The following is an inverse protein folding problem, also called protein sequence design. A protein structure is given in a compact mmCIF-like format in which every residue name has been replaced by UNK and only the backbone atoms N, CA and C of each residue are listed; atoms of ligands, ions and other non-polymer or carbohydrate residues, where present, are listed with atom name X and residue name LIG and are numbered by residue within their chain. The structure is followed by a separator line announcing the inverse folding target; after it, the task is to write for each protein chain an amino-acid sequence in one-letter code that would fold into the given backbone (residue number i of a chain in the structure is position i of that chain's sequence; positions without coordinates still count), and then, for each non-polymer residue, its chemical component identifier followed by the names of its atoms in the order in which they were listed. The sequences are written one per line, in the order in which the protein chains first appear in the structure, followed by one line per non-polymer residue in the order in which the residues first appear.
data_IF_480831178641
#
_entry.id   IF_480831178641
#
_cell.length_a   1.000
_cell.length_b   1.000
_cell.length_c   1.000
_cell.angle_alpha   90.00
_cell.angle_beta   90.00
_cell.angle_gamma   90.00
#
_symmetry.space_group_name_H-M   'P 1'
#
loop_
_entity.id
_entity.type
_entity.pdbx_description
1 polymer ?
#
# COMPACT_ATOMS: atom_id res chain seq x y z
N UNK A 1 -28.67 -6.33 1.88
CA UNK A 1 -27.25 -6.86 2.87
C UNK A 1 -26.68 -8.21 1.85
N UNK A 2 -27.22 -8.57 1.17
CA UNK A 2 -26.36 -9.55 0.36
C UNK A 2 -24.91 -8.78 -0.57
N UNK A 3 -25.84 -7.74 -1.27
CA UNK A 3 -25.54 -7.11 -2.10
C UNK A 3 -24.02 -6.00 -1.82
N UNK A 4 -23.86 -5.62 -0.51
CA UNK A 4 -22.76 -4.82 0.14
C UNK A 4 -21.32 -5.43 -0.08
N UNK A 5 -21.56 -6.91 0.15
CA UNK A 5 -20.53 -7.60 0.46
C UNK A 5 -19.73 -7.96 -0.76
N UNK A 6 -20.45 -7.74 -2.02
CA UNK A 6 -19.39 -7.55 -3.40
C UNK A 6 -18.63 -6.57 -3.36
N UNK A 7 -18.72 -5.51 -3.22
CA UNK A 7 -18.52 -4.65 -3.61
C UNK A 7 -17.18 -3.90 -2.38
N UNK A 8 -17.43 -4.90 -1.54
CA UNK A 8 -16.47 -5.25 -0.16
C UNK A 8 -15.06 -6.15 -0.93
N UNK A 9 -15.35 -7.17 -1.55
CA UNK A 9 -14.35 -7.78 -2.18
C UNK A 9 -13.56 -7.77 -2.83
N UNK A 10 -14.12 -6.25 -4.01
CA UNK A 10 -13.47 -5.97 -4.68
C UNK A 10 -12.39 -5.46 -4.89
N UNK A 11 -11.98 -4.27 -3.47
CA UNK A 11 -10.32 -4.06 -3.56
C UNK A 11 -9.39 -5.32 -3.21
N UNK A 12 -10.03 -6.27 -2.40
CA UNK A 12 -9.55 -7.50 -1.96
C UNK A 12 -8.66 -8.16 -2.87
N UNK A 13 -9.69 -8.67 -3.41
CA UNK A 13 -9.36 -9.34 -5.71
C UNK A 13 -8.66 -8.33 -6.00
N UNK A 14 -8.48 -7.33 -5.92
CA UNK A 14 -7.32 -6.20 -6.71
C UNK A 14 -6.03 -6.43 -6.11
N UNK A 15 -5.77 -6.96 -4.75
CA UNK A 15 -4.98 -7.16 -3.60
C UNK A 15 -4.61 -5.95 -3.03
N UNK A 16 -5.72 -4.97 -3.09
CA UNK A 16 -5.62 -3.79 -2.20
C UNK A 16 -6.05 -4.01 -0.91
N UNK A 17 -5.35 -3.35 -0.20
CA UNK A 17 -5.50 -3.75 1.42
C UNK A 17 -5.21 -1.80 2.47
N UNK A 18 -6.76 -2.07 3.32
CA UNK A 18 -6.09 -1.41 4.16
C UNK A 18 -4.96 -1.38 5.03
N UNK A 19 -3.92 -0.66 4.64
CA UNK A 19 -2.67 -1.23 5.63
C UNK A 19 -3.39 0.15 7.19
N UNK A 20 -3.10 -0.71 8.49
CA UNK A 20 -3.16 0.34 9.30
C UNK A 20 -2.15 -0.61 10.35
N UNK A 21 -1.06 0.81 10.21
CA UNK A 21 0.46 0.08 10.85
C UNK A 21 -0.04 0.33 12.19
N UNK A 22 -0.65 1.08 13.41
CA UNK A 22 -0.96 0.81 14.95
C UNK A 22 -1.34 -0.72 14.98
N UNK A 23 -2.37 -1.01 14.15
CA UNK A 23 -2.92 -2.15 14.47
C UNK A 23 -2.09 -3.18 14.83
N UNK A 24 -1.13 -3.33 13.25
CA UNK A 24 -0.22 -4.08 12.80
C UNK A 24 0.77 -4.37 14.11
N UNK A 25 0.96 -3.49 14.15
CA UNK A 25 2.24 -3.67 15.34
C UNK A 25 2.27 -3.63 16.76
N UNK A 26 0.76 -3.66 17.30
CA UNK A 26 -0.11 -3.34 18.51
C UNK A 26 -0.13 -4.90 18.45
N UNK A 27 -0.75 -5.85 17.32
CA UNK A 27 -1.25 -7.20 17.44
C UNK A 27 0.49 -7.95 17.06
N UNK A 28 1.56 -6.98 16.87
CA UNK A 28 2.52 -8.28 16.72
C UNK A 28 2.30 -8.89 14.84
N UNK A 29 1.42 -8.08 14.10
CA UNK A 29 1.04 -8.52 12.69
C UNK A 29 2.19 -7.95 11.56
N UNK A 30 2.70 -8.50 10.72
CA UNK A 30 3.15 -7.43 9.70
C UNK A 30 2.06 -7.60 8.62
N UNK A 31 1.41 -6.56 8.46
CA UNK A 31 0.42 -6.16 7.70
C UNK A 31 1.19 -5.67 6.31
N UNK A 32 2.14 -4.97 6.35
CA UNK A 32 2.84 -4.16 5.43
C UNK A 32 4.74 -4.06 5.36
N UNK A 33 5.46 -4.06 4.62
CA UNK A 33 6.73 -4.53 4.74
C UNK A 33 7.54 -3.06 5.24
N UNK A 34 6.85 -2.08 5.32
CA UNK A 34 6.88 -0.52 5.85
C UNK A 34 7.38 -0.47 6.86
N UNK A 35 7.21 -1.35 8.37
CA UNK A 35 7.69 -1.50 9.53
C UNK A 35 8.38 -2.50 9.60
N UNK A 36 9.38 -3.31 8.58
CA UNK A 36 10.18 -4.00 9.05
C UNK A 36 11.79 -3.58 8.65
N UNK A 37 12.61 -4.06 9.26
CA UNK A 37 13.83 -3.63 9.23
C UNK A 37 14.76 -3.77 7.68
N UNK A 38 15.21 -2.37 7.75
CA UNK A 38 16.12 -1.74 6.76
C UNK A 38 17.06 -2.96 6.02
N UNK A 39 17.31 -3.36 4.54
CA UNK A 39 18.53 -3.88 4.64
C UNK A 39 20.45 -2.66 4.77
N UNK A 40 20.83 -3.48 4.38
CA UNK A 40 22.36 -2.82 4.88
C UNK A 40 22.40 -1.79 3.08
N UNK A 41 22.80 -1.04 2.99
CA UNK A 41 22.91 -0.06 1.65
C UNK A 41 24.60 -0.56 1.23
N UNK A 42 24.78 -0.76 0.22
CA UNK A 42 26.14 -0.83 -0.36
C UNK A 42 26.55 0.77 -1.10
N UNK A 43 25.73 1.63 -0.78
CA UNK A 43 26.22 3.38 -1.29
C UNK A 43 25.87 3.57 -2.88
N UNK A 44 25.58 2.06 -3.86
CA UNK A 44 25.80 1.88 -4.99
C UNK A 44 24.17 1.83 -5.56
N UNK A 45 23.54 0.96 -4.66
CA UNK A 45 21.87 0.52 -4.93
C UNK A 45 21.15 0.59 -3.40
N UNK A 46 20.27 0.93 -3.80
CA UNK A 46 19.21 0.74 -2.51
C UNK A 46 17.61 -0.43 -2.87
N UNK A 47 17.20 -1.00 -2.03
CA UNK A 47 16.49 -1.82 -2.49
C UNK A 47 15.08 -1.34 -2.39
N UNK A 48 14.23 -1.32 -3.35
CA UNK A 48 13.21 -0.51 -3.42
C UNK A 48 12.22 -1.01 -2.23
N UNK A 49 12.06 -1.80 -1.32
CA UNK A 49 11.45 -1.66 -0.25
C UNK A 49 11.78 -1.06 0.32
N UNK A 50 13.57 -0.69 0.89
CA UNK A 50 13.97 0.47 1.57
C UNK A 50 13.75 1.62 1.09
N UNK A 51 14.09 1.91 -0.21
CA UNK A 51 13.84 3.38 -1.11
C UNK A 51 12.17 3.89 -0.30
N UNK A 52 11.20 3.01 -0.41
CA UNK A 52 9.86 2.79 -0.26
C UNK A 52 9.66 3.22 1.76
N UNK A 53 10.36 2.57 2.39
CA UNK A 53 10.37 2.98 3.49
C UNK A 53 10.71 4.13 3.78
N UNK A 54 12.30 4.85 3.26
CA UNK A 54 12.45 5.96 3.85
C UNK A 54 11.67 7.07 2.83
N UNK A 55 11.18 7.21 1.70
CA UNK A 55 9.98 8.02 0.95
C UNK A 55 8.66 8.29 2.59
N UNK A 56 8.59 7.29 2.71
CA UNK A 56 6.97 7.10 3.67
C UNK A 56 8.02 8.04 4.81
N UNK A 57 9.22 7.46 5.66
CA UNK A 57 9.63 7.89 6.46
C UNK A 57 9.54 9.37 6.96
N UNK A 58 9.94 10.12 5.77
CA UNK A 58 10.22 11.35 5.43
C UNK A 58 9.34 12.14 5.03
N UNK A 59 8.19 11.54 4.70
CA UNK A 59 6.73 11.92 4.72
C UNK A 59 6.61 13.21 3.40
N UNK A 60 7.42 13.24 2.93
CA UNK A 60 7.22 14.90 1.33
C UNK A 60 6.28 14.24 0.48
N UNK A 61 5.31 15.07 0.12
CA UNK A 61 4.64 15.21 -1.02
C UNK A 61 3.72 13.85 -1.21
N UNK A 62 3.96 12.98 -2.29
CA UNK A 62 2.71 11.91 -2.38
C UNK A 62 3.14 10.89 -1.28
N UNK A 63 4.56 10.65 -0.67
CA UNK A 63 4.49 9.57 -0.27
C UNK A 63 4.42 9.98 0.86
N UNK A 64 3.77 10.81 1.73
CA UNK A 64 3.14 10.96 3.11
C UNK A 64 1.97 9.99 3.25
N UNK A 65 1.35 9.71 2.58
CA UNK A 65 0.27 8.63 2.03
C UNK A 65 1.46 7.21 2.13
N UNK A 66 0.59 5.86 3.05
CA UNK A 66 1.05 4.95 3.02
C UNK A 66 0.31 4.27 1.72
N UNK A 67 1.68 3.09 1.12
CA UNK A 67 1.12 2.36 -0.04
C UNK A 67 -0.19 1.36 0.22
N UNK A 68 -0.94 1.54 -0.90
CA UNK A 68 -2.01 0.65 -0.72
C UNK A 68 -1.81 -0.77 -1.10
N UNK A 69 -0.49 -1.16 -1.78
CA UNK A 69 -0.19 -2.23 -1.92
C UNK A 69 0.41 -2.52 -0.58
N UNK A 70 0.16 -3.80 -0.18
CA UNK A 70 1.00 -4.21 1.33
C UNK A 70 2.33 -4.87 0.78
N UNK A 71 2.31 -5.08 -0.83
CA UNK A 71 3.02 -5.81 -1.21
C UNK A 71 4.63 -5.27 -0.93
N UNK A 72 5.66 -6.16 -0.50
CA UNK A 72 6.93 -5.11 -1.29
C UNK A 72 7.18 -5.18 -2.43
N UNK A 73 7.96 -4.13 -2.95
CA UNK A 73 8.08 -3.91 -4.25
C UNK A 73 9.69 -4.74 -4.50
N UNK A 74 9.63 -5.56 -5.79
CA UNK A 74 11.02 -6.27 -5.80
C UNK A 74 11.96 -5.62 -6.67
N UNK A 75 13.20 -6.03 -6.47
CA UNK A 75 14.69 -5.58 -7.18
C UNK A 75 15.02 -4.52 -6.37
N UNK A 76 15.83 -3.36 -7.24
CA UNK A 76 17.06 -2.35 -6.54
C UNK A 76 16.70 -1.23 -7.42
N UNK A 77 16.95 -0.08 -6.84
CA UNK A 77 16.94 0.88 -7.99
C UNK A 77 18.50 1.34 -7.85
N UNK A 78 19.65 2.32 -8.84
CA UNK A 78 20.38 2.63 -8.53
C UNK A 78 20.49 4.41 -7.64
N UNK A 79 21.06 4.49 -6.52
CA UNK A 79 21.26 5.65 -5.66
C UNK A 79 20.86 6.20 -6.36
N UNK A 80 21.99 6.79 -7.50
CA UNK A 80 21.73 8.05 -8.15
C UNK A 80 20.78 8.70 -8.68
N UNK A 81 19.98 7.05 -9.48
CA UNK A 81 18.56 7.25 -9.55
C UNK A 81 16.72 7.67 -8.63
N UNK A 82 17.73 7.01 -7.67
CA UNK A 82 16.50 7.62 -6.62
C UNK A 82 16.17 9.36 -5.86
N UNK A 83 15.51 9.62 -5.43
CA UNK A 83 15.31 11.01 -5.03
C UNK A 83 16.22 11.52 -3.76
N UNK A 84 16.51 12.47 -4.29
CA UNK A 84 17.72 13.50 -3.91
C UNK A 84 17.76 13.06 -2.03
N UNK A 85 16.68 13.22 -1.38
CA UNK A 85 16.72 12.99 0.05
C UNK A 85 16.80 11.56 0.10
N UNK A 86 15.95 10.29 -0.37
CA UNK A 86 16.71 8.88 -0.35
C UNK A 86 18.36 8.94 -0.05
N UNK A 87 18.97 9.83 -1.60
CA UNK A 87 20.13 9.42 -1.23
C UNK A 87 21.06 10.04 -0.14
N UNK A 88 20.77 10.84 0.23
CA UNK A 88 21.25 11.47 1.88
C UNK A 88 21.10 10.54 2.96
N UNK A 89 19.99 9.67 3.37
CA UNK A 89 19.44 8.85 4.11
C UNK A 89 20.22 7.48 3.89
N UNK A 90 19.99 6.98 2.61
CA UNK A 90 20.30 5.43 2.53
C UNK A 90 21.50 4.43 3.30
N UNK A 91 22.73 5.56 3.52
CA UNK A 91 23.47 4.58 4.26
C UNK A 91 23.06 5.16 5.58
N UNK A 92 22.43 6.04 6.73
CA UNK A 92 22.22 5.95 7.81
C UNK A 92 21.63 4.79 8.93
N UNK A 93 21.38 3.32 7.59
CA UNK A 93 20.73 2.38 8.61
C UNK A 93 20.62 2.26 10.22
N UNK A 94 19.41 3.47 10.25
CA UNK A 94 18.62 3.28 11.46
C UNK A 94 17.30 4.21 11.24
N UNK A 95 16.88 4.57 10.08
CA UNK A 95 15.77 5.12 9.57
C UNK A 95 14.77 3.60 9.79
N UNK A 96 13.53 3.32 10.77
CA UNK A 96 12.60 2.72 10.81
C UNK A 96 11.12 3.31 11.69
N UNK A 97 10.43 2.58 11.27
CA UNK A 97 9.26 2.67 12.25
C UNK A 97 9.24 1.75 13.19
N UNK A 98 9.26 1.65 14.58
CA UNK A 98 9.23 0.75 15.65
C UNK A 98 7.87 1.67 16.67
N UNK A 99 7.06 0.15 16.99
CA UNK A 99 5.82 0.42 17.46
C UNK A 99 6.40 0.57 19.24
N UNK A 100 6.23 1.71 19.98
CA UNK A 100 6.60 1.85 21.21
C UNK A 100 5.66 1.35 22.54
N UNK A 101 4.44 2.07 22.44
CA UNK A 101 3.43 1.79 23.28
C UNK A 101 1.66 2.26 23.01
N UNK A 102 0.74 2.00 23.81
CA UNK A 102 0.14 2.75 23.45
C UNK A 102 0.02 3.97 24.88
N UNK A 103 -0.39 4.85 24.77
CA UNK A 103 -0.49 5.81 26.29
C UNK A 103 -1.79 6.26 26.04
N UNK A 104 -2.93 5.66 27.96
CA UNK A 104 -4.15 6.42 27.76
C UNK A 104 -4.14 6.85 28.19
N UNK A 105 -4.41 8.20 28.63
CA UNK A 105 -4.96 9.30 29.60
C UNK A 105 -5.78 9.40 30.07
N UNK A 106 -5.62 9.14 31.43
CA UNK A 106 -6.69 8.99 32.56
C UNK A 106 -7.51 10.40 32.72
N UNK A 107 -8.76 10.43 33.75
CA UNK A 107 -9.43 11.44 33.90
C UNK A 107 -8.37 11.78 35.26
N UNK A 108 -7.80 11.34 35.39
CA UNK A 108 -7.12 11.96 36.86
C UNK A 108 -5.54 12.38 36.28
N UNK A 109 -5.52 12.56 35.08
CA UNK A 109 -4.29 13.18 34.48
C UNK A 109 -3.02 12.49 34.24
N UNK A 110 -2.87 11.10 34.92
CA UNK A 110 -2.11 9.84 34.44
C UNK A 110 -2.33 9.58 33.43
N UNK A 111 -0.87 8.50 32.98
CA UNK A 111 -1.03 8.14 31.76
C UNK A 111 -0.78 6.88 31.97
N UNK A 112 -1.43 5.58 31.47
CA UNK A 112 -1.50 4.45 31.70
C UNK A 112 -0.54 3.66 30.33
N UNK A 113 0.96 3.60 30.66
CA UNK A 113 1.77 2.52 29.26
C UNK A 113 1.16 1.26 28.53
N UNK A 114 0.25 0.86 27.94
CA UNK A 114 0.13 -0.14 27.45
C UNK A 114 1.23 -0.57 25.93
N UNK A 115 2.34 -1.07 26.71
CA UNK A 115 3.10 -2.35 25.47
C UNK A 115 2.80 -3.37 24.70
N UNK A 116 2.98 -3.57 23.44
CA UNK A 116 1.66 -4.32 22.64
C UNK A 116 2.88 -5.83 22.74
N UNK A 117 2.57 -6.69 21.88
CA UNK A 117 2.78 -8.13 22.59
C UNK A 117 4.50 -8.22 22.20
N UNK A 118 5.29 -7.32 21.67
CA UNK A 118 6.73 -7.73 21.52
C UNK A 118 7.67 -6.94 22.57
N UNK A 119 6.37 -6.05 23.85
CA UNK A 119 7.45 -5.82 24.80
C UNK A 119 8.56 -6.57 25.90
N UNK A 120 9.38 -6.50 25.26
CA UNK A 120 10.15 -7.67 26.17
C UNK A 120 10.68 -6.59 27.56
N UNK A 121 10.40 -6.92 28.91
CA UNK A 121 10.44 -6.49 29.67
C UNK A 121 11.58 -6.99 30.27
N UNK A 122 13.26 -6.27 30.72
CA UNK A 122 14.30 -6.31 30.61
C UNK A 122 14.39 -6.93 32.09
N UNK A 123 13.57 -7.25 32.91
CA UNK A 123 13.47 -8.59 33.77
C UNK A 123 13.23 -9.81 33.74
N UNK A 124 12.12 -10.26 32.76
CA UNK A 124 12.16 -11.90 32.53
C UNK A 124 13.42 -12.61 31.89
N UNK A 125 13.67 -13.42 33.30
CA UNK A 125 14.24 -14.33 32.56
C UNK A 125 13.88 -15.09 31.82
N UNK A 126 13.36 -15.11 30.48
CA UNK A 126 12.83 -16.23 29.56
C UNK A 126 13.84 -17.52 29.20
N UNK A 127 13.83 -18.09 30.25
CA UNK A 127 14.39 -19.59 29.37
C UNK A 127 14.02 -19.44 27.97
N UNK A 128 15.48 -19.22 27.29
CA UNK A 128 15.71 -19.60 25.46
C UNK A 128 14.40 -20.88 25.56
N UNK A 129 13.31 -20.30 25.51
CA UNK A 129 12.16 -20.32 24.00
C UNK A 129 13.30 -20.86 23.07
N UNK A 130 14.15 -21.81 22.68
CA UNK A 130 14.73 -22.42 21.29
C UNK A 130 13.10 -21.62 20.07
N UNK A 131 14.03 -21.16 19.12
CA UNK A 131 13.35 -20.53 17.92
C UNK A 131 12.62 -22.13 17.17
N UNK A 132 11.24 -22.12 18.09
CA UNK A 132 10.37 -23.39 17.26
C UNK A 132 9.48 -22.87 16.16
N UNK A 133 10.12 -22.25 15.42
CA UNK A 133 9.73 -22.02 13.88
C UNK A 133 10.76 -21.57 12.91
N UNK A 134 11.55 -22.67 12.86
CA UNK A 134 12.07 -23.41 11.12
C UNK A 134 11.19 -24.23 11.26
N UNK A 135 9.92 -24.05 10.60
CA UNK A 135 9.74 -24.65 9.69
C UNK A 135 9.87 -23.89 8.46
N UNK A 136 10.57 -24.52 7.64
CA UNK A 136 10.77 -24.42 6.56
C UNK A 136 9.68 -24.67 5.80
N UNK A 137 9.03 -23.87 5.32
CA UNK A 137 7.17 -23.91 4.86
C UNK A 137 7.86 -24.52 3.24
N UNK A 138 7.51 -25.65 3.59
CA UNK A 138 7.90 -26.84 2.75
C UNK A 138 6.72 -25.60 1.10
N UNK A 139 7.71 -25.21 0.43
CA UNK A 139 6.84 -24.62 -0.74
C UNK A 139 6.71 -25.73 -1.50
N UNK A 140 5.07 -25.83 -0.94
CA UNK A 140 4.04 -26.02 -1.83
C UNK A 140 3.99 -25.50 -2.80
N UNK A 141 4.48 -26.06 -4.26
CA UNK A 141 4.51 -25.35 -5.53
C UNK A 141 3.31 -25.12 -5.67
N UNK A 142 2.71 -23.66 -5.51
CA UNK A 142 1.49 -23.20 -5.78
C UNK A 142 1.86 -22.63 -7.15
N UNK A 143 1.28 -24.15 -7.79
CA UNK A 143 1.34 -23.99 -9.40
C UNK A 143 0.55 -22.76 -9.88
N UNK A 144 1.11 -21.41 -10.29
CA UNK A 144 0.77 -20.06 -10.14
C UNK A 144 -0.22 -20.32 -11.86
N UNK A 145 -1.34 -20.70 -11.53
CA UNK A 145 -1.93 -21.10 -12.78
C UNK A 145 -2.12 -19.31 -14.01
N UNK A 146 -2.00 -18.17 -12.83
CA UNK A 146 -2.37 -16.79 -13.85
C UNK A 146 -1.45 -16.36 -12.83
N UNK A 147 -0.51 -15.26 -13.75
CA UNK A 147 0.19 -14.47 -12.89
C UNK A 147 -0.57 -12.54 -13.11
N UNK A 148 -1.75 -12.73 -13.41
CA UNK A 148 -2.97 -11.71 -13.52
C UNK A 148 -3.15 -11.11 -12.43
N UNK A 149 -3.25 -11.33 -11.17
CA UNK A 149 -3.44 -11.35 -9.58
C UNK A 149 -2.57 -10.31 -9.55
N UNK A 150 -1.04 -10.89 -9.86
CA UNK A 150 -0.40 -10.23 -9.58
C UNK A 150 -0.19 -8.72 -10.06
N UNK A 151 -0.33 -8.46 -11.20
CA UNK A 151 -0.17 -7.43 -12.03
C UNK A 151 -0.58 -6.10 -11.53
N UNK A 152 -1.69 -6.03 -11.09
CA UNK A 152 -2.35 -5.04 -10.34
C UNK A 152 -1.63 -4.90 -9.29
N UNK A 153 -1.09 -5.27 -8.13
CA UNK A 153 -0.45 -5.17 -7.33
C UNK A 153 0.83 -4.44 -7.13
N UNK A 154 1.34 -5.26 -8.29
CA UNK A 154 2.99 -4.45 -8.65
C UNK A 154 2.87 -3.52 -9.47
N UNK A 155 1.65 -3.22 -9.90
CA UNK A 155 1.45 -2.14 -11.01
C UNK A 155 1.24 -0.66 -10.11
N UNK A 156 0.44 -0.77 -8.60
CA UNK A 156 0.17 -0.31 -7.77
C UNK A 156 1.82 0.25 -6.76
N UNK A 157 2.25 -1.15 -6.35
CA UNK A 157 3.32 -0.68 -6.01
C UNK A 157 4.17 0.46 -6.08
N UNK A 158 4.59 -0.04 -7.50
CA UNK A 158 5.91 0.64 -8.57
C UNK A 158 5.10 2.10 -9.16
N UNK A 159 3.72 2.25 -8.97
CA UNK A 159 3.32 3.46 -9.71
C UNK A 159 3.45 4.09 -7.81
N UNK A 160 3.18 3.88 -7.16
CA UNK A 160 3.45 4.56 -5.31
C UNK A 160 4.73 5.33 -5.85
N UNK A 161 5.75 4.02 -5.76
CA UNK A 161 7.39 4.26 -6.00
C UNK A 161 7.72 5.32 -6.96
N UNK A 162 7.15 5.08 -7.72
CA UNK A 162 7.64 5.98 -9.18
C UNK A 162 6.53 7.36 -8.83
N UNK A 163 5.96 7.86 -7.84
CA UNK A 163 4.88 8.72 -8.25
C UNK A 163 5.48 10.27 -9.07
N UNK A 164 6.65 10.53 -8.33
CA UNK A 164 7.61 11.61 -9.32
C UNK A 164 8.30 11.59 -10.91
N UNK A 165 7.91 9.86 -11.61
CA UNK A 165 8.60 9.28 -12.36
C UNK A 165 9.28 8.03 -12.79
N UNK A 166 9.21 7.38 -13.68
CA UNK A 166 10.50 6.71 -13.80
C UNK A 166 11.76 6.91 -14.03
N UNK A 167 13.00 6.38 -13.28
CA UNK A 167 14.05 6.84 -14.12
C UNK A 167 14.69 6.35 -15.29
N UNK A 168 15.67 6.22 -15.87
CA UNK A 168 15.75 5.78 -17.46
C UNK A 168 16.48 4.69 -17.24
N UNK A 169 16.84 4.35 -16.34
CA UNK A 169 17.24 3.02 -15.92
C UNK A 169 16.71 1.75 -15.72
N UNK A 170 15.23 2.12 -15.22
CA UNK A 170 14.14 1.40 -14.98
C UNK A 170 13.45 1.38 -16.56
N UNK A 171 13.94 1.82 -17.58
CA UNK A 171 12.90 0.98 -18.79
C UNK A 171 12.81 -0.20 -18.74
N UNK A 172 13.24 -0.95 -18.47
CA UNK A 172 12.52 -2.26 -18.50
C UNK A 172 11.63 -1.90 -17.62
N UNK A 173 11.26 -2.07 -16.57
CA UNK A 173 10.12 -1.89 -15.50
C UNK A 173 8.60 -1.13 -16.39
N UNK A 174 8.98 0.35 -17.15
CA UNK A 174 7.85 1.35 -16.93
C UNK A 174 7.09 0.86 -18.63
N UNK A 175 8.63 -0.49 -19.56
CA UNK A 175 7.52 -1.10 -20.53
C UNK A 175 7.19 -1.92 -20.26
N UNK A 176 7.64 -2.66 -19.20
CA UNK A 176 6.24 -4.12 -19.12
C UNK A 176 4.66 -3.93 -19.24
N UNK A 177 4.72 -5.10 -20.13
CA UNK A 177 2.87 -5.33 -20.68
C UNK A 177 2.35 -4.76 -19.36
N UNK A 178 2.47 -4.91 -18.00
CA UNK A 178 1.78 -4.91 -16.54
C UNK A 178 1.69 -3.36 -16.45
N UNK A 179 3.03 -2.26 -17.30
CA UNK A 179 2.42 -1.14 -17.17
C UNK A 179 2.60 -0.19 -17.69
N UNK A 180 2.67 -1.12 -19.17
CA UNK A 180 2.18 -0.34 -21.11
C UNK A 180 0.94 0.04 -20.76
N UNK A 181 0.01 0.64 -20.10
CA UNK A 181 -1.50 1.04 -20.58
C UNK A 181 -1.32 1.61 -21.21
N UNK A 182 -1.41 1.53 -22.54
CA UNK A 182 -1.36 2.09 -23.90
C UNK A 182 -1.95 3.43 -23.58
N UNK A 183 -1.57 4.33 -24.54
CA UNK A 183 -2.64 5.79 -24.71
C UNK A 183 -4.06 4.97 -25.01
N UNK A 184 -4.90 4.94 -24.43
CA UNK A 184 -6.42 4.72 -24.91
C UNK A 184 -6.60 5.69 -24.58
N UNK A 185 -7.16 6.47 -25.39
CA UNK A 185 -8.06 6.97 -25.68
C UNK A 185 -9.60 6.88 -25.33
N UNK A 186 -9.85 7.10 -24.09
CA UNK A 186 -11.35 6.25 -23.53
C UNK A 186 -11.49 7.38 -23.10
N UNK A 187 -11.99 8.76 -24.19
CA UNK A 187 -12.70 9.53 -23.94
C UNK A 187 -14.51 9.22 -23.87
N UNK A 188 -14.81 8.05 -23.93
CA UNK A 188 -16.00 7.34 -23.66
C UNK A 188 -16.99 8.35 -22.74
N UNK A 189 -17.00 9.82 -22.68
CA UNK A 189 -18.02 10.20 -22.41
C UNK A 189 -19.19 9.52 -21.98
N UNK A 190 -19.68 9.22 -20.59
CA UNK A 190 -21.28 8.78 -20.18
C UNK A 190 -22.50 9.86 -20.72
N UNK A 191 -22.44 10.38 -21.78
CA UNK A 191 -24.00 11.21 -21.95
C UNK A 191 -24.86 10.27 -21.59
N UNK A 192 -25.16 10.04 -20.04
CA UNK A 192 -26.65 9.57 -19.44
C UNK A 192 -27.45 10.82 -20.21
N UNK A 193 -27.97 10.87 -21.28
CA UNK A 193 -29.73 11.30 -21.66
C UNK A 193 -30.46 11.14 -21.25
N UNK A 194 -31.25 11.18 -19.83
CA UNK A 194 -32.12 11.02 -19.86
C UNK A 194 -33.64 11.85 -20.32
N UNK A 195 -34.14 10.41 -21.56
CA UNK A 195 -34.76 10.92 -22.28
C UNK A 195 -35.93 10.67 -21.42
N UNK A 196 -36.54 11.70 -20.91
CA UNK A 196 -37.87 12.05 -20.32
C UNK A 196 -38.71 13.01 -21.46
N UNK A 197 -39.89 11.93 -22.64
CA UNK A 197 -40.41 12.16 -23.23
C UNK A 197 -41.43 11.57 -23.38
N UNK A 198 -42.30 11.58 -22.55
CA UNK A 198 -43.69 10.84 -22.06
C UNK A 198 -44.43 12.52 -22.23
N UNK A 199 -44.76 13.11 -23.17
CA UNK A 199 -45.49 14.06 -23.09
C UNK A 199 -46.88 13.24 -23.69
N UNK A 200 -47.86 13.25 -22.32
CA UNK A 200 -49.19 12.99 -22.53
C UNK A 200 -49.66 13.65 -23.36
N UNK A 201 -50.81 13.39 -24.58
CA UNK A 201 -51.30 14.07 -25.59
C UNK A 201 -53.09 13.59 -25.17
N UNK A 202 -53.37 14.53 -23.83
CA UNK A 202 -54.24 14.71 -23.32
C UNK A 202 -55.16 16.10 -22.93
N UNK A 203 -53.86 16.85 -22.86
CA UNK A 203 -54.44 17.91 -22.31
C UNK A 203 -54.33 19.54 -22.63
N UNK A 204 -54.00 19.28 -24.03
CA UNK A 204 -54.33 20.54 -25.26
C UNK A 204 -55.27 20.57 -25.99
N UNK A 205 -56.34 20.48 -25.55
CA UNK A 205 -57.57 20.69 -25.28
C UNK A 205 -58.92 21.00 -24.69
N UNK A 206 -58.44 22.45 -23.71
CA UNK A 206 -59.00 23.21 -23.32
C UNK A 206 -58.86 24.74 -22.44
N UNK A 207 -57.49 25.23 -23.94
CA UNK A 207 -57.30 26.81 -23.59
C UNK A 207 -57.50 27.30 -24.80
N UNK A 208 -58.46 27.34 -26.12
CA UNK A 208 -59.04 28.06 -26.53
C UNK A 208 -60.36 28.29 -27.01
N UNK A 209 -60.95 28.92 -25.93
CA UNK A 209 -62.03 29.49 -25.34
C UNK A 209 -62.30 30.66 -24.24
N UNK A 210 -61.76 31.91 -24.50
CA UNK A 210 -62.20 33.01 -23.80
C UNK A 210 -60.95 34.34 -24.42
#
# INVERSE_FOLDING_TARGET
MLVDNVKAFKPIKAGCVAVELHAAAWTGMIESFITLSSGVSDGKVIRREDECRLLHIIGCGSYARLPVWPWKPFGETLLNDSELEIQKYAQCNCHCLEYRAWYWELADGKYLEARGVDAHQPDDNVTQIESVIKSTSSQRSIDCLSDDLSANPTRGIFGWLRSTGYPANERHVYKHPWFDVGDSDEDGSLDDREDSSKVNEADIRKAVEN
#
